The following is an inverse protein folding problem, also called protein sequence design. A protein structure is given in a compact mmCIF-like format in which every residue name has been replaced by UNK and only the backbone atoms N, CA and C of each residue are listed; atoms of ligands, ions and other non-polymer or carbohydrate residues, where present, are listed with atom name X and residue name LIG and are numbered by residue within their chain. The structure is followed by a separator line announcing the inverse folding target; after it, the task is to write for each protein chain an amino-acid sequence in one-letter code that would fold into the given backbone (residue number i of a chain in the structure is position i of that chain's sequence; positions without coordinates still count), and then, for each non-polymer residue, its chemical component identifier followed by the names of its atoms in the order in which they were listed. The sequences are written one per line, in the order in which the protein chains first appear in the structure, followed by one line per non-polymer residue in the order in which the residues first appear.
data_IF_456827968051
#
_entry.id   IF_456827968051
#
_cell.length_a   1.000
_cell.length_b   1.000
_cell.length_c   1.000
_cell.angle_alpha   90.00
_cell.angle_beta   90.00
_cell.angle_gamma   90.00
#
_symmetry.space_group_name_H-M   'P 1'
#
loop_
_entity.id
_entity.type
_entity.pdbx_description
1 polymer ?
#
# COMPACT_ATOMS: atom_id res chain seq x y z
N UNK A 1 23.16 -4.95 -6.44
CA UNK A 1 22.23 -5.46 -7.41
C UNK A 1 21.56 -6.63 -6.30
N UNK A 2 20.10 -6.58 -5.96
CA UNK A 2 19.74 -7.89 -5.44
C UNK A 2 19.63 -9.32 -5.81
N UNK A 3 19.36 -10.46 -5.33
CA UNK A 3 19.31 -11.68 -6.04
C UNK A 3 17.92 -11.61 -7.12
N UNK A 4 17.95 -12.20 -7.70
CA UNK A 4 16.86 -12.65 -9.01
C UNK A 4 15.83 -13.78 -8.82
N UNK A 5 16.40 -14.17 -7.77
CA UNK A 5 15.05 -14.98 -7.01
C UNK A 5 14.19 -14.62 -6.33
N UNK A 6 14.14 -13.56 -6.24
CA UNK A 6 13.34 -13.03 -5.37
C UNK A 6 11.84 -13.24 -6.00
N UNK A 7 10.46 -13.75 -5.27
CA UNK A 7 9.38 -13.60 -5.57
C UNK A 7 9.06 -12.89 -5.33
N UNK A 8 9.22 -11.45 -4.48
CA UNK A 8 8.20 -10.34 -4.41
C UNK A 8 9.52 -8.85 -4.06
N UNK A 9 9.03 -7.65 -4.60
CA UNK A 9 9.51 -6.65 -4.39
C UNK A 9 10.18 -6.34 -2.92
N UNK A 10 9.18 -7.14 -2.02
CA UNK A 10 9.37 -6.92 -0.37
C UNK A 10 10.78 -7.86 -0.05
N UNK A 11 10.94 -9.04 -1.09
CA UNK A 11 12.08 -9.82 -0.39
C UNK A 11 13.29 -9.35 -1.11
N UNK A 12 13.18 -8.54 -1.75
CA UNK A 12 14.28 -7.49 -2.54
C UNK A 12 14.56 -6.51 -1.74
N UNK A 13 13.63 -5.69 -1.06
CA UNK A 13 14.22 -4.89 -0.07
C UNK A 13 14.61 -5.66 1.57
N UNK A 14 14.24 -6.59 1.53
CA UNK A 14 14.71 -7.09 2.88
C UNK A 14 15.90 -7.44 3.04
N UNK A 15 15.90 -7.92 1.43
CA UNK A 15 18.16 -8.27 0.96
C UNK A 15 18.97 -6.53 1.06
N UNK A 16 18.04 -5.71 0.48
CA UNK A 16 18.84 -4.55 -0.12
C UNK A 16 19.04 -3.76 1.71
N UNK A 17 18.32 -3.59 2.73
CA UNK A 17 18.39 -3.72 3.84
C UNK A 17 18.94 -3.99 5.01
N UNK A 18 19.68 -5.77 4.60
CA UNK A 18 20.49 -6.25 4.96
C UNK A 18 22.22 -5.29 4.58
N UNK A 19 22.07 -5.81 3.29
CA UNK A 19 23.63 -5.29 2.64
C UNK A 19 23.90 -4.19 3.17
N UNK A 20 22.87 -3.07 3.44
CA UNK A 20 23.48 -1.68 3.80
C UNK A 20 23.40 -1.67 5.52
N UNK A 21 23.17 -2.60 6.08
CA UNK A 21 22.78 -2.62 7.25
C UNK A 21 21.81 -1.67 7.82
N UNK A 22 20.84 -1.28 7.35
CA UNK A 22 20.24 -0.69 8.33
C UNK A 22 19.58 -1.27 9.96
N UNK A 23 19.46 0.05 10.76
CA UNK A 23 19.06 -0.78 11.98
C UNK A 23 17.38 -0.66 12.03
N UNK A 24 17.00 -1.51 12.80
CA UNK A 24 16.06 -2.05 12.73
C UNK A 24 14.38 -0.58 12.63
N UNK A 25 14.64 -0.02 13.42
CA UNK A 25 13.84 1.28 13.33
C UNK A 25 14.15 2.49 12.34
N UNK A 26 14.94 1.95 11.44
CA UNK A 26 15.22 2.68 10.01
C UNK A 26 13.67 2.59 9.05
N UNK A 27 13.45 3.61 8.33
CA UNK A 27 12.38 3.46 7.63
C UNK A 27 12.56 3.50 6.18
N UNK A 28 12.39 2.79 5.74
CA UNK A 28 12.27 2.14 4.15
C UNK A 28 10.99 2.77 3.37
N UNK A 29 11.48 3.56 2.78
CA UNK A 29 10.25 3.66 1.40
C UNK A 29 10.06 2.87 0.49
N UNK A 30 9.83 1.87 -0.37
CA UNK A 30 9.65 1.40 -1.56
C UNK A 30 8.48 2.62 -3.04
N UNK A 31 9.80 2.91 -3.57
CA UNK A 31 8.95 3.53 -4.82
C UNK A 31 9.23 2.92 -5.77
N UNK A 32 7.78 2.39 -6.39
CA UNK A 32 7.73 1.65 -7.75
C UNK A 32 8.60 2.19 -9.01
N UNK A 33 9.15 1.49 -9.87
CA UNK A 33 9.78 2.09 -11.19
C UNK A 33 8.95 2.42 -12.35
N UNK A 34 7.44 1.73 -11.90
CA UNK A 34 6.60 2.03 -12.78
C UNK A 34 5.10 3.34 -12.07
N UNK A 35 5.98 4.17 -11.01
CA UNK A 35 5.43 5.38 -10.90
C UNK A 35 6.47 6.47 -10.60
N UNK A 36 6.59 6.93 -11.96
CA UNK A 36 7.88 7.70 -12.08
C UNK A 36 7.37 9.36 -11.40
N UNK A 37 6.24 9.52 -11.51
CA UNK A 37 5.58 11.30 -11.31
C UNK A 37 4.40 11.11 -9.90
N UNK A 38 5.13 11.51 -9.02
CA UNK A 38 4.35 11.80 -8.07
C UNK A 38 4.23 12.98 -7.29
N UNK A 39 3.44 13.73 -6.56
CA UNK A 39 3.16 15.13 -5.54
C UNK A 39 4.09 14.57 -4.31
N UNK A 40 5.07 15.68 -4.30
CA UNK A 40 6.05 14.94 -3.04
C UNK A 40 5.73 15.37 -1.78
N UNK A 41 3.95 15.64 -1.64
CA UNK A 41 3.22 15.72 -0.57
C UNK A 41 2.87 14.25 -0.31
N UNK A 42 2.88 13.33 -1.33
CA UNK A 42 2.82 11.54 -0.86
C UNK A 42 4.08 11.06 0.05
N UNK A 43 4.79 11.67 -0.09
CA UNK A 43 6.22 10.97 0.90
C UNK A 43 5.94 11.49 2.39
N UNK A 44 5.72 12.56 2.56
CA UNK A 44 5.11 13.13 4.01
C UNK A 44 3.80 12.32 4.32
N UNK A 45 2.66 12.29 3.35
CA UNK A 45 1.19 11.29 4.15
C UNK A 45 1.76 10.12 4.42
N UNK A 46 2.44 9.42 3.69
CA UNK A 46 3.25 8.15 3.42
C UNK A 46 4.11 7.64 5.05
N UNK A 47 5.32 8.56 5.02
CA UNK A 47 5.59 8.54 6.19
C UNK A 47 5.42 9.16 7.49
N UNK A 48 4.46 9.73 7.50
CA UNK A 48 3.67 10.44 8.58
C UNK A 48 2.88 9.18 10.16
N UNK A 49 2.96 8.59 9.47
CA UNK A 49 2.18 7.07 10.50
C UNK A 49 2.42 6.20 11.18
N UNK A 50 4.41 6.16 10.61
CA UNK A 50 5.20 5.62 11.23
C UNK A 50 6.00 6.14 12.13
N UNK A 51 6.28 7.83 11.81
CA UNK A 51 6.82 8.92 12.52
C UNK A 51 6.09 8.84 14.20
N UNK A 52 4.82 8.59 13.84
CA UNK A 52 3.58 8.97 15.09
C UNK A 52 3.36 8.10 15.99
N UNK A 53 3.48 6.51 15.62
CA UNK A 53 3.44 5.81 16.10
C UNK A 53 4.22 4.29 15.91
N UNK A 54 5.24 3.71 16.52
CA UNK A 54 6.25 2.90 16.17
C UNK A 54 5.73 1.59 16.28
N UNK A 55 4.41 1.51 16.81
CA UNK A 55 3.97 -0.40 17.06
C UNK A 55 3.48 -0.15 15.56
N UNK A 56 3.60 0.90 14.52
CA UNK A 56 3.09 0.75 13.26
C UNK A 56 3.88 0.19 12.67
N UNK A 57 4.07 -1.41 11.82
CA UNK A 57 5.31 -1.68 10.88
C UNK A 57 5.05 -1.45 9.62
N UNK A 58 4.14 -0.83 9.06
CA UNK A 58 4.04 -0.32 7.27
C UNK A 58 2.85 0.08 7.25
N UNK A 59 2.95 1.54 6.65
CA UNK A 59 2.05 2.23 5.68
C UNK A 59 2.20 2.60 4.60
N UNK A 60 0.91 2.39 3.56
CA UNK A 60 0.88 2.51 2.16
C UNK A 60 -0.26 3.76 2.18
N UNK A 61 -0.69 4.72 1.16
CA UNK A 61 -1.54 5.41 0.49
C UNK A 61 -2.44 3.99 -0.48
N UNK A 62 -3.77 5.00 0.07
CA UNK A 62 -5.10 4.58 -0.67
C UNK A 62 -5.73 6.03 -1.38
N UNK A 63 -6.15 6.50 -2.74
CA UNK A 63 -7.28 7.40 -2.97
C UNK A 63 -8.52 6.48 -3.23
N UNK A 64 -9.52 7.31 -3.49
CA UNK A 64 -11.11 7.38 -3.88
C UNK A 64 -11.55 7.17 -5.23
N UNK A 65 -11.96 6.00 -5.29
CA UNK A 65 -11.82 5.20 -6.51
C UNK A 65 -13.31 5.81 -7.12
N UNK A 66 -12.94 6.69 -8.48
CA UNK A 66 -13.99 6.98 -8.88
C UNK A 66 -14.27 6.19 -10.19
N UNK A 67 -15.54 6.01 -10.29
CA UNK A 67 -16.54 5.16 -11.15
C UNK A 67 -16.32 3.87 -11.16
N UNK A 68 -17.16 3.23 -12.21
CA UNK A 68 -17.44 1.53 -12.22
C UNK A 68 -16.16 1.17 -12.94
N UNK A 69 -15.50 1.86 -13.92
CA UNK A 69 -14.47 1.70 -14.82
C UNK A 69 -13.22 1.49 -13.91
N UNK A 70 -13.00 1.87 -13.23
CA UNK A 70 -11.71 1.93 -11.99
C UNK A 70 -12.16 1.40 -10.87
N UNK A 71 -13.24 0.60 -10.50
CA UNK A 71 -13.45 -0.25 -9.56
C UNK A 71 -13.48 -1.64 -9.94
N UNK A 72 -13.64 -1.93 -11.36
CA UNK A 72 -13.96 -2.99 -12.18
C UNK A 72 -12.22 -3.46 -12.86
N UNK A 73 -11.22 -2.38 -13.30
CA UNK A 73 -10.31 -2.42 -13.33
C UNK A 73 -9.22 -3.68 -12.63
N UNK A 74 -8.50 -4.59 -13.32
CA UNK A 74 -8.13 -5.42 -12.03
C UNK A 74 -6.69 -5.29 -11.85
N UNK A 75 -6.11 -4.26 -12.32
CA UNK A 75 -4.86 -3.64 -12.02
C UNK A 75 -4.74 -2.78 -10.97
N UNK A 76 -6.15 -2.22 -10.87
CA UNK A 76 -6.22 -1.43 -9.24
C UNK A 76 -6.94 -2.22 -8.38
N UNK A 77 -5.45 -2.34 -7.42
CA UNK A 77 -5.65 -3.13 -6.08
C UNK A 77 -6.63 -2.19 -5.32
N UNK A 78 -7.69 -2.73 -4.99
CA UNK A 78 -8.91 -2.29 -4.02
C UNK A 78 -8.59 -2.68 -2.64
N UNK A 79 -8.94 -1.63 -1.78
CA UNK A 79 -8.08 -1.70 -0.10
C UNK A 79 -9.77 -1.16 0.62
N UNK A 80 -10.10 -2.63 1.73
CA UNK A 80 -11.52 -2.47 2.53
C UNK A 80 -10.31 -1.68 3.69
N UNK A 81 -11.30 -0.86 4.68
CA UNK A 81 -10.06 -0.11 5.96
C UNK A 81 -10.95 -0.43 7.09
N UNK A 82 -10.61 0.19 8.36
CA UNK A 82 -11.67 0.33 9.51
C UNK A 82 -11.93 1.13 9.59
N UNK A 83 -12.57 2.35 10.25
CA UNK A 83 -13.12 3.72 10.72
C UNK A 83 -11.46 4.32 11.16
N UNK A 84 -10.57 3.84 11.77
CA UNK A 84 -9.42 4.86 11.96
C UNK A 84 -8.12 4.36 10.34
N UNK A 85 -8.75 3.78 9.19
CA UNK A 85 -7.78 3.80 8.24
C UNK A 85 -6.99 2.53 8.23
N UNK A 86 -7.00 1.17 9.09
CA UNK A 86 -6.48 0.97 8.90
C UNK A 86 -7.01 -0.71 8.14
N UNK A 87 -6.14 -1.08 7.17
CA UNK A 87 -6.21 -1.92 6.14
C UNK A 87 -6.50 -3.01 6.86
N UNK A 88 -7.82 -3.34 5.83
CA UNK A 88 -8.56 -4.54 6.70
C UNK A 88 -8.32 -6.05 5.69
N UNK A 89 -8.31 -5.28 4.67
CA UNK A 89 -8.13 -6.66 3.26
C UNK A 89 -7.76 -5.86 1.31
N UNK A 90 -6.77 -6.91 1.03
CA UNK A 90 -6.72 -5.69 -0.19
C UNK A 90 -7.33 -7.08 -1.38
N UNK A 91 -7.74 -6.54 -2.60
CA UNK A 91 -8.08 -7.45 -3.23
C UNK A 91 -8.33 -6.92 -4.80
N UNK A 92 -7.77 -7.47 -5.57
CA UNK A 92 -8.10 -6.98 -7.49
C UNK A 92 -9.09 -7.06 -7.68
N UNK A 93 -10.39 -8.14 -6.61
CA UNK A 93 -11.83 -7.94 -7.04
C UNK A 93 -12.40 -6.80 -6.16
N UNK A 94 -13.22 -6.15 -7.07
CA UNK A 94 -14.03 -5.24 -6.33
C UNK A 94 -14.92 -5.54 -5.06
N UNK A 95 -14.47 -4.93 -3.83
CA UNK A 95 -14.64 -4.56 -2.35
C UNK A 95 -15.27 -3.42 -1.79
N UNK A 96 -15.87 -3.11 -0.68
CA UNK A 96 -16.95 -4.31 -0.19
C UNK A 96 -18.11 -4.43 -1.51
N UNK A 97 -18.05 -5.97 -1.43
CA UNK A 97 -19.43 -6.66 -2.25
C UNK A 97 -20.60 -5.86 -1.86
N UNK A 98 -21.46 -5.54 -2.53
CA UNK A 98 -22.76 -5.12 -2.10
C UNK A 98 -23.70 -5.56 -3.09
N UNK A 99 -24.53 -6.81 -2.98
CA UNK A 99 -25.48 -6.94 -4.15
C UNK A 99 -26.75 -5.91 -4.03
N UNK A 100 -26.91 -5.32 -5.34
CA UNK A 100 -28.00 -4.64 -5.99
C UNK A 100 -29.14 -4.61 -5.43
N UNK A 101 -29.36 -5.62 -4.44
CA UNK A 101 -30.62 -6.09 -3.62
C UNK A 101 -31.35 -5.70 -2.02
N UNK A 102 -29.70 -5.00 -1.37
CA UNK A 102 -30.10 -4.41 0.30
C UNK A 102 -30.32 -3.46 -0.03
N UNK A 103 -31.75 -3.12 0.65
CA UNK A 103 -32.73 -1.94 0.81
C UNK A 103 -31.08 -0.98 2.40
N UNK A 104 -31.03 0.38 1.29
CA UNK A 104 -30.27 1.14 1.76
C UNK A 104 -31.47 1.53 3.38
N UNK A 105 -30.51 0.84 4.46
CA UNK A 105 -31.12 1.53 5.89
C UNK A 105 -30.84 2.89 6.02
#
# INVERSE_FOLDING_TARGET
MTDESHLSGTDRIAEAAEKINLADRDIVVNIQGDQPIFHPSILSDLIRPLMEDPRIPMSTLMYKIKGDRELNDTNNVKVAVDKNGYALYFSRLPIPFWPLSWPLA
#
